data_IF_515915123150
#
_entry.id   IF_515915123150
#
_cell.length_a   1.000
_cell.length_b   1.000
_cell.length_c   1.000
_cell.angle_alpha   90.00
_cell.angle_beta   90.00
_cell.angle_gamma   90.00
#
_symmetry.space_group_name_H-M   'P 1'
#
loop_
_entity.id
_entity.type
_entity.pdbx_description
1 polymer ?
#
# COMPACT_ATOMS: atom_id res chain seq x y z
N UNK A 1 2.55 -32.74 -11.83
CA UNK A 1 1.99 -31.44 -10.94
C UNK A 1 2.55 -31.93 -9.67
N UNK A 2 3.06 -30.87 -8.64
CA UNK A 2 3.75 -30.72 -7.57
C UNK A 2 3.33 -31.43 -6.26
N UNK A 3 2.55 -31.79 -6.29
CA UNK A 3 1.79 -32.66 -5.33
C UNK A 3 1.98 -32.26 -3.64
N UNK A 4 2.44 -30.74 -3.47
CA UNK A 4 2.54 -30.14 -2.41
C UNK A 4 1.50 -28.80 -1.83
N UNK A 5 0.52 -29.68 -0.65
CA UNK A 5 -0.84 -28.32 -0.83
C UNK A 5 0.29 -27.48 0.49
N UNK A 6 1.43 -27.10 1.16
CA UNK A 6 1.65 -26.30 1.69
C UNK A 6 2.65 -25.85 0.98
N UNK A 7 3.33 -25.67 0.08
CA UNK A 7 4.03 -25.04 -0.69
C UNK A 7 4.20 -23.96 -0.56
N UNK A 8 5.38 -23.17 -0.10
CA UNK A 8 5.23 -21.84 -0.39
C UNK A 8 4.92 -21.06 -1.36
N UNK A 9 4.80 -19.99 -1.84
CA UNK A 9 4.35 -19.68 -3.01
C UNK A 9 4.08 -17.92 -2.74
N UNK A 10 5.46 -17.16 -3.19
CA UNK A 10 5.82 -15.68 -3.09
C UNK A 10 5.81 -14.88 -4.09
N UNK A 11 5.03 -13.66 -4.08
CA UNK A 11 4.11 -12.76 -5.14
C UNK A 11 5.36 -11.80 -5.41
N UNK A 12 5.39 -10.80 -5.97
CA UNK A 12 6.16 -9.73 -6.29
C UNK A 12 4.83 -8.84 -7.09
N UNK A 13 4.70 -7.77 -5.78
CA UNK A 13 3.66 -7.00 -6.07
C UNK A 13 3.89 -6.26 -7.27
N UNK A 14 3.34 -5.58 -8.34
CA UNK A 14 3.27 -4.68 -9.35
C UNK A 14 4.02 -3.28 -9.14
N UNK A 15 4.98 -3.09 -9.46
CA UNK A 15 5.61 -1.84 -9.06
C UNK A 15 4.69 -0.52 -9.32
N UNK A 16 5.28 0.62 -8.98
CA UNK A 16 4.33 2.28 -9.56
C UNK A 16 5.07 2.50 -11.01
N UNK A 17 3.88 2.44 -11.86
CA UNK A 17 3.89 2.55 -13.28
C UNK A 17 3.02 3.39 -13.62
N UNK A 18 3.26 4.66 -14.24
CA UNK A 18 2.51 5.14 -15.25
C UNK A 18 3.66 6.83 -16.42
N UNK A 19 3.87 6.45 -17.12
CA UNK A 19 4.33 7.23 -18.03
C UNK A 19 4.30 8.22 -18.19
N UNK A 20 2.60 8.24 -18.71
CA UNK A 20 2.13 9.60 -19.16
C UNK A 20 2.62 10.49 -17.89
N UNK A 21 2.36 10.16 -16.48
CA UNK A 21 2.61 10.87 -15.29
C UNK A 21 4.02 11.20 -14.71
N UNK A 22 5.15 11.19 -15.18
CA UNK A 22 6.76 11.09 -15.08
C UNK A 22 6.44 12.27 -14.28
N UNK A 23 6.03 13.34 -14.85
CA UNK A 23 6.84 14.37 -14.50
C UNK A 23 5.59 15.68 -13.69
N UNK A 24 4.58 14.85 -13.90
CA UNK A 24 3.40 15.72 -13.34
C UNK A 24 2.39 14.52 -12.38
N UNK A 25 3.15 13.70 -11.46
CA UNK A 25 2.31 12.30 -10.43
C UNK A 25 1.56 12.41 -9.64
N UNK A 26 1.38 13.98 -9.10
CA UNK A 26 0.86 14.73 -8.22
C UNK A 26 -0.02 15.16 -8.51
N UNK A 27 -0.97 14.70 -9.32
CA UNK A 27 -2.12 15.09 -10.66
C UNK A 27 -2.98 14.30 -10.71
N UNK A 28 -2.21 13.24 -10.27
CA UNK A 28 -3.13 11.87 -10.43
C UNK A 28 -4.42 12.35 -10.17
N UNK A 29 -5.54 11.33 -10.92
CA UNK A 29 -6.78 11.61 -10.27
C UNK A 29 -6.84 10.35 -8.96
N UNK A 30 -7.03 10.75 -7.99
CA UNK A 30 -7.28 9.85 -6.86
C UNK A 30 -8.64 9.71 -6.67
N UNK A 31 -9.32 9.91 -7.23
CA UNK A 31 -11.13 9.42 -7.80
C UNK A 31 -10.61 8.10 -8.44
N UNK A 32 -10.44 8.49 -9.46
CA UNK A 32 -10.36 7.11 -10.77
C UNK A 32 -9.42 6.35 -10.44
N UNK A 33 -9.62 4.60 -10.70
CA UNK A 33 -8.77 4.27 -10.46
C UNK A 33 -8.31 3.52 -11.42
N UNK A 34 -6.90 3.07 -10.98
CA UNK A 34 -5.74 2.92 -12.08
C UNK A 34 -5.77 1.40 -11.85
N UNK A 35 -5.64 0.66 -13.58
CA UNK A 35 -5.29 -0.56 -13.29
C UNK A 35 -4.60 -1.31 -12.87
N UNK A 36 -3.32 -0.66 -12.57
CA UNK A 36 -1.68 -0.93 -11.74
C UNK A 36 -2.24 -0.86 -10.09
N UNK A 37 -3.32 -0.11 -9.92
CA UNK A 37 -3.65 0.13 -8.55
C UNK A 37 -4.48 -1.46 -8.21
N UNK A 38 -5.26 -1.92 -9.13
CA UNK A 38 -6.31 -2.84 -8.89
C UNK A 38 -5.62 -3.77 -8.89
N UNK A 39 -4.60 -4.04 -10.05
CA UNK A 39 -3.93 -5.19 -9.86
C UNK A 39 -2.81 -5.35 -8.64
N UNK A 40 -2.51 -4.82 -8.21
CA UNK A 40 -1.83 -4.79 -6.61
C UNK A 40 -2.60 -4.91 -5.41
N UNK A 41 -4.04 -4.64 -5.75
CA UNK A 41 -5.19 -4.91 -4.58
C UNK A 41 -5.56 -5.94 -4.44
N UNK A 42 -5.67 -6.80 -6.11
CA UNK A 42 -5.44 -8.12 -6.06
C UNK A 42 -4.65 -8.50 -5.85
N UNK A 43 -3.59 -8.78 -6.41
CA UNK A 43 -2.00 -9.46 -5.55
C UNK A 43 -2.41 -9.36 -4.30
N UNK A 44 -2.89 -8.48 -3.24
CA UNK A 44 -2.96 -8.12 -1.72
C UNK A 44 -3.66 -8.89 -1.11
N UNK A 45 -4.82 -9.64 -2.34
CA UNK A 45 -5.79 -10.34 -1.87
C UNK A 45 -5.27 -11.89 -1.68
N UNK A 46 -4.30 -11.92 -2.07
CA UNK A 46 -3.54 -13.78 -2.23
C UNK A 46 -2.99 -13.76 -0.81
N UNK A 47 -2.52 -12.80 0.44
CA UNK A 47 -2.12 -12.84 1.53
C UNK A 47 -3.81 -13.16 2.61
N UNK A 48 -4.62 -13.78 2.08
CA UNK A 48 -5.43 -14.46 2.55
C UNK A 48 -5.58 -16.26 2.44
N UNK A 49 -4.59 -16.66 1.26
CA UNK A 49 -4.00 -17.95 1.24
C UNK A 49 -3.12 -18.16 1.94
N UNK A 50 -3.15 -19.92 2.43
CA UNK A 50 -2.14 -20.00 3.33
C UNK A 50 -0.59 -20.24 2.86
N UNK A 51 0.58 -19.56 3.39
CA UNK A 51 1.99 -20.21 2.41
C UNK A 51 1.57 -19.04 2.02
N UNK A 52 1.28 -18.12 1.64
CA UNK A 52 1.41 -17.14 0.35
C UNK A 52 2.32 -16.01 1.19
N UNK A 53 3.17 -15.17 0.25
CA UNK A 53 4.30 -13.83 1.07
C UNK A 53 3.91 -13.18 -0.29
N UNK A 54 3.89 -12.06 0.18
CA UNK A 54 3.69 -11.22 -1.07
C UNK A 54 4.89 -9.89 -0.50
N UNK A 55 5.83 -9.48 -1.87
CA UNK A 55 6.74 -8.53 -1.65
C UNK A 55 6.00 -7.23 -2.21
N UNK A 56 6.35 -6.54 -1.08
CA UNK A 56 5.54 -5.17 -1.36
C UNK A 56 7.02 -4.79 -2.50
N UNK A 57 6.93 -3.31 -3.66
CA UNK A 57 7.38 -2.81 -4.41
C UNK A 57 6.84 -1.48 -4.85
N UNK A 58 6.20 -0.77 -3.94
CA UNK A 58 4.99 0.55 -4.49
C UNK A 58 6.75 1.85 -4.49
N UNK A 59 7.18 1.55 -3.27
CA UNK A 59 8.09 3.01 -3.43
C UNK A 59 9.42 2.81 -4.51
N UNK A 60 9.91 1.72 -5.13
CA UNK A 60 10.81 1.32 -5.77
C UNK A 60 10.33 1.25 -7.29
N UNK A 61 9.07 1.73 -7.40
CA UNK A 61 8.44 1.55 -9.06
C UNK A 61 9.52 2.97 -9.79
N UNK A 62 9.00 2.83 -11.18
CA UNK A 62 9.36 3.78 -12.29
C UNK A 62 8.21 4.40 -12.91
N UNK A 63 7.92 5.68 -12.84
CA UNK A 63 7.27 6.20 -13.87
C UNK A 63 6.76 5.69 -15.12
N UNK A 64 7.95 6.00 -15.73
CA UNK A 64 8.49 5.89 -17.21
C UNK A 64 9.23 4.77 -17.75
N UNK A 65 9.25 3.70 -16.77
CA UNK A 65 10.43 2.76 -17.06
C UNK A 65 9.18 1.33 -16.67
N UNK A 66 8.33 0.42 -17.01
CA UNK A 66 7.89 -0.98 -16.89
C UNK A 66 8.55 -1.63 -16.36
N UNK A 67 10.03 -1.56 -16.60
CA UNK A 67 10.60 -2.47 -15.92
C UNK A 67 12.24 -1.83 -14.43
N UNK A 68 11.56 -1.43 -14.02
CA UNK A 68 12.18 -0.33 -12.75
C UNK A 68 13.56 -1.73 -12.06
N UNK A 69 14.68 -0.56 -12.30
CA UNK A 69 16.15 -1.05 -12.10
C UNK A 69 16.56 -1.52 -10.76
N UNK A 70 15.72 -0.94 -9.40
CA UNK A 70 15.94 -1.68 -8.37
C UNK A 70 15.12 -2.89 -8.39
N UNK A 71 16.12 -3.76 -8.45
CA UNK A 71 15.82 -5.34 -8.45
C UNK A 71 16.69 -6.10 -7.74
N UNK A 72 17.16 -5.33 -7.08
CA UNK A 72 18.14 -5.84 -5.20
C UNK A 72 17.20 -5.98 -4.26
N UNK A 73 16.62 -4.63 -4.34
CA UNK A 73 15.77 -4.58 -3.12
C UNK A 73 14.01 -5.14 -3.49
N UNK A 74 13.67 -5.70 -4.62
CA UNK A 74 12.56 -6.50 -4.85
C UNK A 74 13.08 -8.59 -4.39
N UNK A 75 14.74 -8.37 -4.70
CA UNK A 75 15.16 -9.61 -4.44
C UNK A 75 15.08 -9.77 -2.75
N UNK A 76 15.35 -8.63 -2.22
CA UNK A 76 15.78 -8.79 -0.87
C UNK A 76 14.36 -8.68 0.02
N UNK A 77 13.26 -8.02 -0.28
CA UNK A 77 11.68 -8.78 -0.17
C UNK A 77 11.53 -10.09 -0.24
N UNK A 78 11.79 -10.50 -1.25
CA UNK A 78 11.46 -11.95 -1.51
C UNK A 78 12.08 -13.04 -0.96
N UNK A 79 13.44 -12.90 -0.54
CA UNK A 79 14.48 -13.43 0.41
C UNK A 79 13.60 -13.25 2.17
N UNK A 80 12.81 -11.82 2.32
CA UNK A 80 12.50 -11.99 3.56
C UNK A 80 11.30 -12.73 3.95
N UNK A 81 11.05 -12.72 3.14
CA UNK A 81 9.33 -13.35 2.81
C UNK A 81 9.59 -15.06 2.48
N UNK A 82 10.53 -15.37 1.84
CA UNK A 82 10.82 -16.94 1.97
C UNK A 82 11.39 -17.50 3.06
N UNK A 83 12.34 -16.56 4.12
CA UNK A 83 12.95 -16.77 5.05
C UNK A 83 11.43 -17.06 6.21
N UNK A 84 10.75 -16.18 6.42
CA UNK A 84 9.19 -16.13 7.43
C UNK A 84 8.47 -17.45 6.89
N UNK A 85 8.42 -17.62 5.40
CA UNK A 85 7.71 -18.71 4.93
C UNK A 85 8.26 -20.57 5.14
N UNK A 86 9.19 -20.24 3.93
CA UNK A 86 9.59 -21.64 3.28
C UNK A 86 10.56 -21.76 4.66
N UNK A 87 11.05 -20.85 5.41
CA UNK A 87 12.09 -21.24 6.46
C UNK A 87 11.52 -21.04 8.11
N UNK A 88 10.76 -20.72 8.16
CA UNK A 88 10.08 -20.49 9.95
C UNK A 88 10.53 -19.83 10.70
N UNK A 89 11.54 -18.59 9.87
CA UNK A 89 12.16 -17.74 10.89
C UNK A 89 11.41 -16.58 11.12
N UNK A 90 11.38 -16.42 12.58
CA UNK A 90 10.96 -14.91 12.84
C UNK A 90 11.38 -13.58 13.21
N UNK A 91 11.11 -13.47 12.29
CA UNK A 91 12.01 -12.27 11.20
C UNK A 91 10.44 -11.21 10.77
N UNK A 92 10.99 -9.79 10.39
CA UNK A 92 10.25 -8.90 9.66
C UNK A 92 9.81 -8.73 8.38
N UNK A 93 9.56 -9.22 7.98
CA UNK A 93 9.52 -9.70 6.77
C UNK A 93 8.20 -8.75 5.69
N UNK A 94 7.41 -7.95 6.21
CA UNK A 94 6.25 -6.94 5.80
C UNK A 94 6.43 -5.92 6.92
N UNK A 95 6.00 -5.00 5.48
CA UNK A 95 5.90 -3.11 6.21
C UNK A 95 3.97 -3.33 6.26
N UNK A 96 4.18 -1.77 6.62
CA UNK A 96 2.76 -1.81 7.21
C UNK A 96 1.46 -1.95 6.19
N UNK A 97 0.58 -2.82 6.94
CA UNK A 97 -0.58 -3.60 6.05
C UNK A 97 -1.93 -2.97 6.65
N UNK A 98 -2.67 -1.86 5.99
CA UNK A 98 -4.34 -1.65 6.38
C UNK A 98 -4.78 -2.59 7.22
N UNK A 99 -5.48 -2.57 8.51
CA UNK A 99 -6.35 -2.71 8.99
C UNK A 99 -7.85 -1.88 8.71
N UNK A 100 -7.67 -1.12 9.31
CA UNK A 100 -8.89 -0.04 9.57
C UNK A 100 -8.49 1.31 9.52
N UNK A 101 -9.86 2.08 9.20
CA UNK A 101 -9.83 3.70 8.74
C UNK A 101 -11.12 4.10 10.44
N UNK A 102 -10.75 4.95 10.70
CA UNK A 102 -11.85 5.50 11.32
C UNK A 102 -11.76 6.70 11.48
N UNK A 103 -13.21 7.39 11.44
CA UNK A 103 -13.46 9.10 11.45
C UNK A 103 -12.90 9.46 12.51
N UNK A 104 -12.28 10.60 12.25
CA UNK A 104 -11.84 11.53 13.49
C UNK A 104 -12.63 13.19 13.22
N UNK A 105 -13.42 13.39 13.77
CA UNK A 105 -13.79 14.83 13.30
C UNK A 105 -13.51 15.17 11.59
N UNK A 106 -12.70 15.84 11.39
CA UNK A 106 -12.56 16.40 9.90
C UNK A 106 -11.73 15.38 8.84
N UNK A 107 -10.61 14.01 10.19
CA UNK A 107 -9.75 13.35 9.77
C UNK A 107 -10.49 12.06 9.29
N UNK A 108 -9.45 10.83 8.74
CA UNK A 108 -9.75 9.84 8.94
C UNK A 108 -8.47 9.31 9.68
N UNK A 109 -8.16 8.42 11.10
CA UNK A 109 -7.21 7.51 11.63
C UNK A 109 -6.95 6.29 10.55
N UNK A 110 -6.07 5.74 9.94
CA UNK A 110 -5.73 4.54 9.64
C UNK A 110 -4.26 3.58 10.20
N UNK A 111 -5.32 2.53 11.00
CA UNK A 111 -4.21 1.70 11.55
C UNK A 111 -3.99 0.47 10.63
N UNK A 112 -2.47 -0.18 11.00
CA UNK A 112 -1.82 -0.97 10.40
C UNK A 112 -1.37 -2.15 11.62
N UNK A 113 -1.37 -3.31 10.73
CA UNK A 113 -0.16 -4.24 11.15
C UNK A 113 0.80 -3.62 10.73
N UNK A 114 2.03 -4.36 10.93
CA UNK A 114 3.99 -4.40 11.21
C UNK A 114 3.53 -2.92 10.79
N UNK A 115 3.47 -2.10 11.76
CA UNK A 115 3.53 -0.69 12.03
C UNK A 115 3.98 -0.16 13.38
N UNK A 116 5.75 -1.03 13.68
CA UNK A 116 6.30 -0.67 14.40
C UNK A 116 7.60 -0.24 13.84
N UNK A 117 7.76 1.35 14.60
CA UNK A 117 8.44 2.16 14.38
C UNK A 117 8.47 2.70 12.88
N UNK A 118 6.90 2.98 12.52
CA UNK A 118 6.20 3.84 11.56
C UNK A 118 6.88 5.24 11.02
N UNK A 119 7.70 5.12 10.06
CA UNK A 119 8.22 6.23 9.46
C UNK A 119 7.90 6.75 7.92
N UNK A 120 8.81 7.62 7.95
CA UNK A 120 9.23 7.87 6.10
C UNK A 120 10.64 7.54 5.52
N UNK A 121 10.61 7.25 4.05
CA UNK A 121 11.90 6.89 4.21
C UNK A 121 12.68 7.68 3.93
N UNK A 122 12.11 9.30 3.12
CA UNK A 122 12.91 10.10 3.12
C UNK A 122 12.68 11.60 4.22
N UNK A 123 12.16 11.36 5.40
CA UNK A 123 12.05 11.93 6.48
C UNK A 123 10.45 13.42 5.93
N UNK A 124 10.40 13.33 5.52
CA UNK A 124 8.76 13.93 5.01
C UNK A 124 8.05 13.80 5.38
N UNK A 125 6.63 14.54 5.29
CA UNK A 125 5.40 14.22 6.06
C UNK A 125 5.09 12.57 5.01
N UNK A 126 4.59 11.74 5.32
CA UNK A 126 3.82 10.71 4.49
C UNK A 126 2.76 11.30 3.26
N UNK A 127 3.17 10.79 2.43
CA UNK A 127 3.05 11.01 0.95
C UNK A 127 1.66 9.75 0.56
N UNK A 128 1.04 10.18 -0.90
CA UNK A 128 0.10 9.48 -1.48
C UNK A 128 -1.35 8.90 -0.70
N UNK A 129 -1.39 9.75 0.49
CA UNK A 129 -3.54 9.34 1.15
C UNK A 129 -4.04 10.56 0.62
N UNK A 130 -5.28 9.53 -0.21
CA UNK A 130 -6.71 10.24 -0.38
C UNK A 130 -8.27 10.13 0.30
N UNK A 131 -7.93 11.18 0.43
CA UNK A 131 -9.56 11.05 1.49
C UNK A 131 -11.38 11.72 0.76
N UNK A 132 -11.95 10.76 1.01
CA UNK A 132 -13.29 11.11 0.28
C UNK A 132 -14.80 11.41 1.29
N UNK A 133 -15.14 11.90 1.49
CA UNK A 133 -17.02 11.91 2.15
C UNK A 133 -17.60 10.42 0.93
N UNK A 134 -18.76 10.91 2.09
CA UNK A 134 -19.81 9.89 0.83
C UNK A 134 -20.42 9.85 -0.17
N UNK A 135 -19.37 10.89 -1.05
CA UNK A 135 -19.81 10.71 -2.79
C UNK A 135 -18.85 10.35 -3.41
N UNK A 136 -17.70 10.04 -2.95
CA UNK A 136 -16.27 8.80 -2.78
C UNK A 136 -15.81 9.57 -3.79
N UNK A 137 -15.90 11.37 -4.01
CA UNK A 137 -14.69 11.98 -4.72
C UNK A 137 -13.67 12.12 -4.15
N UNK A 138 -12.43 11.47 -4.38
CA UNK A 138 -11.47 11.62 -3.43
C UNK A 138 -10.62 12.47 -3.63
N UNK A 139 -10.30 13.24 -2.92
CA UNK A 139 -9.01 14.15 -3.19
C UNK A 139 -7.76 14.00 -2.26
N UNK A 140 -6.50 14.19 -3.31
CA UNK A 140 -5.21 13.66 -1.93
C UNK A 140 -5.31 14.76 -1.00
N UNK A 141 -4.67 13.85 0.22
CA UNK A 141 -4.85 14.61 1.55
C UNK A 141 -3.33 14.63 1.85
N UNK A 142 -3.43 15.96 3.04
CA UNK A 142 -2.24 16.13 4.01
C UNK A 142 -2.69 14.40 5.02
N UNK A 143 -1.22 14.33 5.38
CA UNK A 143 -1.37 12.55 6.31
C UNK A 143 -0.16 13.31 7.37
N UNK A 144 -0.29 12.83 8.51
CA UNK A 144 0.68 12.82 9.53
C UNK A 144 1.11 11.23 10.75
N UNK A 145 1.89 11.19 10.87
CA UNK A 145 2.12 9.96 11.77
C UNK A 145 2.10 10.02 12.85
N UNK A 146 1.19 9.48 13.91
CA UNK A 146 1.06 9.60 15.11
C UNK A 146 0.88 8.41 15.81
N UNK A 147 1.99 7.63 16.08
CA UNK A 147 1.98 6.29 16.96
C UNK A 147 2.57 5.45 15.73
N UNK A 148 2.42 4.30 16.00
CA UNK A 148 1.78 3.38 14.59
C UNK A 148 1.00 4.08 13.53
N UNK A 149 -0.10 4.41 14.01
CA UNK A 149 -0.93 4.93 12.59
C UNK A 149 -0.92 5.98 12.10
N UNK A 150 -1.61 6.26 11.26
CA UNK A 150 -2.11 7.81 10.46
C UNK A 150 -2.83 8.74 10.41
N UNK A 151 -2.55 9.64 10.77
CA UNK A 151 -4.10 10.59 10.80
C UNK A 151 -3.94 11.59 9.24
N UNK A 152 -5.19 11.10 8.63
CA UNK A 152 -4.95 12.12 7.34
C UNK A 152 -6.10 12.75 6.58
N UNK A 153 -6.42 13.86 6.65
CA UNK A 153 -7.32 15.35 6.39
C UNK A 153 -7.09 16.13 4.97
N UNK A 154 -7.76 16.87 4.31
CA UNK A 154 -8.27 17.44 3.49
C UNK A 154 -8.93 18.61 3.94
N UNK A 155 -8.84 20.01 3.81
CA UNK A 155 -9.72 20.88 3.84
C UNK A 155 -10.70 20.95 3.03
N UNK A 156 -10.43 20.34 2.23
CA UNK A 156 -11.78 19.94 0.69
C UNK A 156 -12.67 18.90 1.18
N UNK A 157 -12.49 18.28 2.00
CA UNK A 157 -13.38 16.96 2.88
C UNK A 157 -13.44 16.90 4.29
N UNK A 158 -14.68 17.35 4.61
CA UNK A 158 -15.02 18.15 6.25
C UNK A 158 -15.46 16.82 7.26
N UNK A 159 -15.98 15.95 6.10
CA UNK A 159 -16.64 14.72 6.80
C UNK A 159 -16.40 13.62 6.27
N UNK A 160 -14.13 13.00 6.11
CA UNK A 160 -14.20 12.29 5.43
C UNK A 160 -14.90 10.68 6.32
N UNK A 161 -15.28 9.94 5.07
CA UNK A 161 -15.71 8.40 5.19
C UNK A 161 -14.61 7.24 4.75
N UNK A 162 -13.82 7.41 3.71
CA UNK A 162 -13.20 6.60 2.88
C UNK A 162 -11.60 7.34 2.95
N UNK A 163 -10.64 6.86 2.98
CA UNK A 163 -9.50 6.98 2.32
C UNK A 163 -8.90 5.87 1.68
N UNK A 164 -7.71 5.90 0.76
CA UNK A 164 -6.80 5.39 0.26
C UNK A 164 -5.61 5.71 0.71
N UNK A 165 -4.00 4.48 0.16
CA UNK A 165 -3.14 5.23 -0.18
C UNK A 165 -2.58 4.46 -1.29
N UNK A 166 -1.67 4.93 -2.21
CA UNK A 166 -0.80 4.55 -3.19
C UNK A 166 -1.58 4.09 -4.08
N UNK A 167 -2.94 4.32 -4.24
CA UNK A 167 -4.11 3.70 -5.05
C UNK A 167 -4.12 4.56 -6.45
N UNK A 168 -2.83 4.72 -7.24
CA UNK A 168 -2.91 5.11 -8.26
C UNK A 168 -2.05 4.43 -9.23
N UNK A 169 -1.79 4.55 -10.62
CA UNK A 169 -0.39 4.00 -11.68
C UNK A 169 1.00 4.36 -11.22
N UNK A 170 1.24 5.89 -10.51
CA UNK A 170 2.49 5.99 -10.10
C UNK A 170 2.14 7.17 -9.34
N UNK A 171 2.78 6.99 -7.93
CA UNK A 171 2.70 7.82 -6.95
C UNK A 171 4.33 8.21 -6.04
N UNK A 172 5.22 9.60 -6.68
CA UNK A 172 6.75 9.33 -6.52
C UNK A 172 6.99 9.71 -4.58
N UNK A 173 5.14 9.75 -4.23
CA UNK A 173 5.76 9.86 -2.54
C UNK A 173 4.94 8.78 -1.76
N UNK A 174 5.18 7.92 -2.62
CA UNK A 174 4.27 6.35 -1.58
C UNK A 174 5.81 5.85 -0.43
N UNK A 175 6.42 6.94 0.53
CA UNK A 175 7.49 6.79 1.54
C UNK A 175 6.88 6.48 2.77
N UNK A 176 6.04 5.58 2.82
CA UNK A 176 5.58 5.19 4.04
C UNK A 176 6.00 4.07 4.86
N UNK A 177 7.38 3.68 5.46
CA UNK A 177 7.37 2.26 6.17
C UNK A 177 7.45 1.81 7.51
N UNK A 178 7.68 0.61 7.81
CA UNK A 178 8.03 0.52 9.34
C UNK A 178 9.44 0.58 9.99
N UNK A 179 9.91 0.61 10.76
CA UNK A 179 11.06 0.70 11.87
C UNK A 179 12.25 -0.18 10.99
N UNK A 180 11.67 -1.24 10.13
CA UNK A 180 12.77 -1.92 9.15
C UNK A 180 12.77 -1.63 7.72
N UNK A 181 12.26 -0.77 7.31
CA UNK A 181 12.02 0.40 6.16
C UNK A 181 11.61 -0.69 5.18
N UNK A 182 10.50 -1.54 5.35
CA UNK A 182 9.63 -2.07 4.39
C UNK A 182 8.37 -1.05 4.10
N UNK A 183 7.91 -0.90 2.61
CA UNK A 183 7.02 -0.36 2.31
C UNK A 183 6.07 -0.26 2.98
N UNK A 184 4.68 0.36 3.29
CA UNK A 184 3.32 0.50 3.41
C UNK A 184 2.60 -0.22 1.88
N UNK A 185 1.80 -1.25 2.24
CA UNK A 185 0.75 -1.83 1.35
C UNK A 185 0.09 -0.62 0.85
N UNK A 186 -0.25 -0.35 -0.28
CA UNK A 186 -1.34 0.46 -1.01
C UNK A 186 -2.59 -0.66 -0.70
N UNK A 187 -3.57 0.42 -0.45
CA UNK A 187 -5.14 0.14 -0.31
C UNK A 187 -5.93 1.07 -0.28
N UNK A 188 -7.15 0.30 -0.41
CA UNK A 188 -8.57 1.50 -0.38
C UNK A 188 -9.59 0.74 0.81
N UNK A 189 -10.22 1.82 1.52
CA UNK A 189 -11.23 1.73 2.44
C UNK A 189 -12.70 1.53 2.07
N UNK A 190 -12.75 2.26 0.84
CA UNK A 190 -14.10 1.93 -0.02
C UNK A 190 -14.45 0.76 -0.79
N UNK A 191 -13.45 -0.17 -0.77
CA UNK A 191 -14.11 -1.44 -1.42
C UNK A 191 -15.13 -1.93 -1.39
N UNK A 192 -15.91 -2.58 -2.08
CA UNK A 192 -17.00 -3.31 -1.97
C UNK A 192 -16.87 -4.22 -1.00
N UNK A 193 -18.14 -4.54 0.07
CA UNK A 193 -17.97 -5.93 0.49
C UNK A 193 -18.54 -6.79 -0.13
N UNK A 194 -18.16 -8.10 -1.15
CA UNK A 194 -19.06 -8.86 -1.47
C UNK A 194 -19.64 -9.84 -0.97
N UNK A 195 -19.04 -10.40 -0.12
CA UNK A 195 -19.61 -11.33 1.50
C UNK A 195 -20.89 -10.47 2.15
N UNK A 196 -20.98 -9.03 1.73
CA UNK A 196 -22.23 -9.15 2.51
C UNK A 196 -23.34 -8.56 1.76
N UNK A 197 -23.27 -8.79 -0.13
CA UNK A 197 -24.63 -9.24 -0.86
C UNK A 197 -24.51 -10.31 -1.08
N UNK A 198 -25.45 -11.04 -0.58
CA UNK A 198 -25.90 -12.56 0.13
C UNK A 198 -27.39 -12.64 -2.10
#
# INVERSE_FOLDING_TARGET
>A
KWNDPAMPFIIVQLAGYEPGRKDNWQTADATNVSGYALTRDIQQQMLNIPNVGLACTIDIGEAANIHPANKQDVGKRLALEAERIAYGKDIVSRGPLFVSAIPEGDAMRVNFRYADGLRTSDGKAPGAFAVAGADRHFVWADAKIDGSSVVVSSPKVSNPKYVRYGYAGYRGDCNLQNGAGLPAYPFRSDAYNYSKEK
#
